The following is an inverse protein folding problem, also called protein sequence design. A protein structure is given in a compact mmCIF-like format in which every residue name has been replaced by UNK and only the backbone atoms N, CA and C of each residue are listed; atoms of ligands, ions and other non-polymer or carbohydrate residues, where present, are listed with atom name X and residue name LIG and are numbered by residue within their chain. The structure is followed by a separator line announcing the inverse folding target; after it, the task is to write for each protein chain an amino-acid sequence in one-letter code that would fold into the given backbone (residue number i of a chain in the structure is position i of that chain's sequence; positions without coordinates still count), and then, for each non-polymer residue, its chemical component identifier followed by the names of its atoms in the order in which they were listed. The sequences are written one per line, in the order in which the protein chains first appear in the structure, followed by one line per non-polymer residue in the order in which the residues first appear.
data_IF_144660426508
#
_entry.id   IF_144660426508
#
_cell.length_a   1.000
_cell.length_b   1.000
_cell.length_c   1.000
_cell.angle_alpha   90.00
_cell.angle_beta   90.00
_cell.angle_gamma   90.00
#
_symmetry.space_group_name_H-M   'P 1'
#
loop_
_entity.id
_entity.type
_entity.pdbx_description
1 polymer ?
#
# COMPACT_ATOMS: atom_id res chain seq x y z
N UNK A 1 56.84 -19.45 -24.03
CA UNK A 1 56.29 -20.90 -24.09
C UNK A 1 55.11 -20.90 -22.43
N UNK A 2 55.19 -20.68 -21.43
CA UNK A 2 54.44 -20.89 -20.38
C UNK A 2 53.30 -19.82 -19.83
N UNK A 3 53.22 -19.06 -20.85
CA UNK A 3 52.30 -17.90 -20.91
C UNK A 3 51.44 -17.95 -21.81
N UNK A 4 51.50 -18.50 -23.07
CA UNK A 4 50.58 -18.71 -24.36
C UNK A 4 49.83 -19.70 -24.12
N UNK A 5 50.04 -20.51 -23.75
CA UNK A 5 49.09 -22.08 -22.95
C UNK A 5 48.29 -21.52 -22.14
N UNK A 6 48.54 -20.85 -21.22
CA UNK A 6 47.32 -20.08 -20.64
C UNK A 6 46.42 -19.39 -20.97
N UNK A 7 47.15 -18.40 -21.43
CA UNK A 7 45.70 -17.86 -22.50
C UNK A 7 44.67 -18.75 -23.16
N UNK A 8 45.15 -19.56 -24.04
CA UNK A 8 44.56 -20.28 -24.91
C UNK A 8 43.49 -21.08 -24.06
N UNK A 9 43.78 -21.61 -23.04
CA UNK A 9 42.85 -22.32 -21.98
C UNK A 9 42.07 -21.41 -21.37
N UNK A 10 42.44 -20.21 -21.08
CA UNK A 10 41.13 -19.08 -20.62
C UNK A 10 40.43 -18.51 -21.49
N UNK A 11 40.68 -18.35 -22.67
CA UNK A 11 39.58 -17.92 -23.72
C UNK A 11 38.92 -19.18 -24.38
N UNK A 12 39.52 -20.40 -24.01
CA UNK A 12 38.74 -21.27 -24.30
C UNK A 12 37.43 -21.31 -23.38
N UNK A 13 38.14 -21.61 -22.05
CA UNK A 13 36.88 -21.58 -20.81
C UNK A 13 36.39 -20.46 -20.79
N UNK A 14 35.96 -19.47 -21.35
CA UNK A 14 35.76 -18.13 -21.55
C UNK A 14 34.67 -18.48 -22.74
N UNK A 15 34.93 -18.78 -23.47
CA UNK A 15 33.72 -19.05 -24.92
C UNK A 15 33.23 -20.04 -24.60
N UNK A 16 33.61 -21.22 -23.47
CA UNK A 16 32.73 -22.71 -23.45
C UNK A 16 31.85 -21.41 -22.61
N UNK A 17 31.61 -21.03 -21.27
CA UNK A 17 31.12 -19.90 -20.39
C UNK A 17 29.73 -19.30 -21.68
N UNK A 18 30.34 -18.45 -22.30
CA UNK A 18 29.99 -17.57 -23.24
C UNK A 18 28.92 -18.01 -24.18
N UNK A 19 29.10 -19.55 -24.74
CA UNK A 19 28.39 -20.16 -25.59
C UNK A 19 27.08 -21.32 -24.90
N UNK A 20 27.41 -21.34 -23.49
CA UNK A 20 26.10 -22.04 -22.90
C UNK A 20 25.40 -20.90 -22.38
N UNK A 21 25.47 -19.55 -22.33
CA UNK A 21 24.70 -18.47 -22.11
C UNK A 21 24.06 -18.80 -23.22
N UNK A 22 23.55 -20.01 -23.85
CA UNK A 22 22.63 -19.53 -24.92
C UNK A 22 21.60 -18.93 -24.94
N UNK A 23 21.18 -18.17 -25.97
CA UNK A 23 19.83 -17.16 -26.07
C UNK A 23 18.80 -18.27 -25.78
N UNK A 24 18.31 -17.86 -24.50
CA UNK A 24 16.95 -18.23 -23.88
C UNK A 24 15.78 -17.54 -24.53
N UNK A 25 15.59 -17.85 -26.15
CA UNK A 25 14.84 -17.00 -26.63
C UNK A 25 13.21 -17.65 -26.20
N UNK A 26 12.61 -16.81 -25.96
CA UNK A 26 11.13 -16.22 -25.80
C UNK A 26 10.07 -17.42 -26.05
N UNK A 27 9.75 -18.41 -25.40
CA UNK A 27 8.87 -19.27 -25.20
C UNK A 27 7.15 -18.15 -25.02
N UNK A 28 6.94 -17.70 -26.37
CA UNK A 28 5.60 -17.17 -25.88
C UNK A 28 4.52 -18.94 -26.19
N UNK A 29 4.06 -18.20 -24.96
CA UNK A 29 3.41 -19.26 -24.78
C UNK A 29 1.57 -18.83 -24.69
N UNK A 30 0.81 -18.25 -25.73
CA UNK A 30 -0.73 -17.68 -25.72
C UNK A 30 -1.42 -19.21 -24.86
N UNK A 31 -2.58 -19.03 -24.45
CA UNK A 31 -3.70 -19.73 -23.87
C UNK A 31 -3.36 -20.86 -24.11
N UNK A 32 -3.89 -22.29 -23.44
CA UNK A 32 -5.17 -22.65 -23.04
C UNK A 32 -5.16 -24.17 -22.57
N UNK A 33 -5.27 -23.55 -20.71
CA UNK A 33 -5.53 -23.72 -19.81
C UNK A 33 -6.31 -23.09 -18.80
N UNK A 34 -7.13 -23.55 -18.03
CA UNK A 34 -7.93 -22.25 -17.28
C UNK A 34 -7.34 -22.14 -16.16
N UNK A 35 -5.97 -21.33 -16.02
CA UNK A 35 -5.31 -20.95 -14.89
C UNK A 35 -5.18 -19.22 -15.21
N UNK A 36 -5.33 -18.56 -14.75
CA UNK A 36 -5.11 -16.89 -15.24
C UNK A 36 -3.64 -17.14 -14.19
N UNK A 37 -2.90 -16.14 -14.90
CA UNK A 37 -1.50 -16.40 -14.48
C UNK A 37 -1.30 -15.48 -12.97
N UNK A 38 -0.63 -16.08 -11.94
CA UNK A 38 -0.38 -16.19 -11.03
C UNK A 38 0.36 -14.96 -11.05
N UNK A 39 -0.21 -14.22 -11.59
CA UNK A 39 0.49 -12.64 -11.83
C UNK A 39 -0.45 -12.02 -11.39
N UNK A 40 -0.21 -10.35 -11.44
CA UNK A 40 -0.94 -9.11 -10.64
C UNK A 40 -1.52 -8.90 -11.46
N UNK A 41 -2.93 -8.53 -11.46
CA UNK A 41 -4.28 -8.34 -11.77
C UNK A 41 -4.39 -7.00 -11.79
N UNK A 42 -4.79 -5.93 -12.64
CA UNK A 42 -5.18 -4.19 -12.69
C UNK A 42 -6.89 -4.54 -12.43
N UNK A 43 -6.48 -4.54 -10.88
CA UNK A 43 -8.21 -3.92 -10.19
C UNK A 43 -8.52 -2.52 -10.75
N UNK A 44 -9.36 -1.97 -11.24
CA UNK A 44 -9.89 -0.75 -11.34
C UNK A 44 -11.27 -0.94 -10.44
N UNK A 45 -11.60 0.38 -9.99
CA UNK A 45 -13.01 0.69 -9.35
C UNK A 45 -13.40 1.92 -9.56
N UNK A 46 -14.55 1.94 -8.92
CA UNK A 46 -14.81 3.71 -8.12
C UNK A 46 -15.13 3.54 -6.60
N UNK A 47 -14.89 4.37 -6.26
CA UNK A 47 -14.78 5.29 -4.60
C UNK A 47 -15.98 6.00 -4.00
N UNK A 48 -17.31 5.92 -3.60
CA UNK A 48 -18.22 6.68 -3.49
C UNK A 48 -18.38 6.33 -1.97
N UNK A 49 -19.47 7.49 -1.90
CA UNK A 49 -20.08 7.38 -0.48
C UNK A 49 -21.53 7.50 -0.12
N UNK A 50 -22.00 7.34 0.69
CA UNK A 50 -23.45 6.44 0.67
C UNK A 50 -24.64 7.33 0.21
N UNK A 51 -24.17 9.08 -0.24
CA UNK A 51 -25.11 10.01 -1.34
C UNK A 51 -24.37 9.39 -2.83
N UNK A 52 -23.74 8.22 -2.80
CA UNK A 52 -23.02 7.59 -4.13
C UNK A 52 -22.41 8.88 -4.99
N UNK A 53 -21.92 10.11 -4.34
CA UNK A 53 -20.93 10.84 -4.16
C UNK A 53 -19.43 10.49 -4.93
N UNK A 54 -18.55 10.73 -5.86
CA UNK A 54 -17.13 10.13 -5.89
C UNK A 54 -16.27 10.94 -4.68
N UNK A 55 -15.30 9.97 -4.34
CA UNK A 55 -14.59 10.55 -3.51
C UNK A 55 -13.24 10.64 -4.19
N UNK A 56 -12.82 11.96 -4.32
CA UNK A 56 -11.38 12.20 -4.87
C UNK A 56 -10.98 12.19 -3.62
N UNK A 57 -9.23 11.79 -3.72
CA UNK A 57 -8.03 11.85 -2.75
C UNK A 57 -7.93 10.62 -2.03
N UNK A 58 -8.96 9.32 -2.02
CA UNK A 58 -9.09 8.57 -1.21
C UNK A 58 -7.76 7.41 -1.69
N UNK A 59 -7.26 7.08 -0.50
CA UNK A 59 -6.33 6.15 -0.43
C UNK A 59 -6.73 5.13 -0.60
N UNK A 60 -5.84 4.15 -1.40
CA UNK A 60 -6.32 2.90 -1.77
C UNK A 60 -4.94 2.05 -1.04
N UNK A 61 -4.82 1.14 -0.38
CA UNK A 61 -3.60 0.19 -0.08
C UNK A 61 -3.71 -0.75 -0.19
N UNK A 62 -3.02 -1.93 -0.28
CA UNK A 62 -2.60 -3.80 -0.79
C UNK A 62 -2.57 -4.03 0.67
N UNK A 63 -2.95 -4.36 2.01
CA UNK A 63 -2.45 -4.95 3.23
C UNK A 63 -0.89 -5.71 3.02
N UNK A 64 -0.87 -6.87 1.90
CA UNK A 64 0.33 -7.56 2.05
C UNK A 64 1.39 -6.35 1.21
N UNK A 65 1.24 -5.46 1.28
CA UNK A 65 2.14 -4.72 -0.03
C UNK A 65 2.22 -3.01 0.49
N UNK A 66 3.04 -2.15 0.12
CA UNK A 66 3.66 -1.02 0.32
C UNK A 66 3.02 -0.25 -1.09
N UNK A 67 2.42 -0.91 -1.92
CA UNK A 67 1.51 -0.12 -3.27
C UNK A 67 0.57 0.47 -2.26
N UNK A 68 0.65 1.74 -2.61
CA UNK A 68 -0.71 2.29 -2.34
C UNK A 68 -0.90 3.44 -3.41
N UNK A 69 -2.41 3.99 -4.02
CA UNK A 69 -2.71 4.60 -5.17
C UNK A 69 -3.84 5.45 -4.21
N UNK A 70 -3.69 7.09 -4.69
CA UNK A 70 -4.92 7.60 -5.01
C UNK A 70 -5.87 7.77 -5.61
N UNK A 71 -7.23 7.82 -5.28
CA UNK A 71 -8.43 8.14 -6.36
C UNK A 71 -8.13 9.40 -7.18
N UNK A 72 -8.45 9.34 -7.89
CA UNK A 72 -8.49 10.55 -9.17
C UNK A 72 -10.33 11.30 -8.73
N UNK A 73 -10.09 12.82 -9.88
CA UNK A 73 -11.19 13.64 -9.56
C UNK A 73 -12.79 12.68 -9.78
N UNK A 74 -12.87 11.92 -10.35
CA UNK A 74 -14.09 11.22 -10.63
C UNK A 74 -13.86 9.78 -9.49
N UNK A 75 -13.37 10.02 -8.25
CA UNK A 75 -13.18 9.01 -7.63
C UNK A 75 -12.68 7.07 -8.09
N UNK A 76 -12.60 7.44 -9.42
CA UNK A 76 -11.88 5.99 -10.24
C UNK A 76 -9.97 6.04 -9.61
N UNK A 77 -9.74 4.36 -9.53
CA UNK A 77 -8.73 3.70 -9.27
C UNK A 77 -8.16 2.85 -9.80
N UNK A 78 -6.62 2.98 -10.27
CA UNK A 78 -6.00 1.44 -10.75
C UNK A 78 -4.94 1.16 -10.22
N UNK A 79 -5.29 -0.67 -9.94
CA UNK A 79 -3.72 -0.79 -8.41
C UNK A 79 -3.69 -2.32 -9.24
N UNK A 80 -2.69 -3.06 -9.22
CA UNK A 80 -2.10 -4.12 -9.71
C UNK A 80 -2.28 -4.94 -8.22
N UNK A 81 -3.28 -5.80 -8.22
CA UNK A 81 -3.00 -6.67 -6.79
C UNK A 81 -3.41 -8.29 -7.13
N UNK A 82 -3.18 -9.09 -6.18
CA UNK A 82 -3.38 -10.59 -6.87
C UNK A 82 -4.55 -10.82 -6.28
N UNK A 83 -5.35 -11.90 -6.52
CA UNK A 83 -6.50 -12.44 -6.14
C UNK A 83 -6.67 -12.84 -4.74
N UNK A 84 -7.21 -12.49 -3.51
CA UNK A 84 -7.13 -13.04 -2.43
C UNK A 84 -6.74 -11.94 -1.71
N UNK A 85 -5.69 -11.04 -1.92
CA UNK A 85 -5.41 -9.90 -1.73
C UNK A 85 -6.31 -8.77 -0.40
N UNK A 86 -6.14 -8.28 0.17
CA UNK A 86 -7.46 -7.22 0.80
C UNK A 86 -6.48 -6.02 0.71
N UNK A 87 -7.65 -5.18 -0.34
CA UNK A 87 -7.16 -3.66 -0.29
C UNK A 87 -7.93 -3.07 1.04
N UNK A 88 -7.44 -1.94 1.09
CA UNK A 88 -8.13 -0.85 2.63
C UNK A 88 -7.85 0.38 2.00
N UNK A 89 -9.37 0.76 2.22
CA UNK A 89 -9.64 2.07 2.10
C UNK A 89 -9.76 2.92 2.77
N UNK A 90 -8.88 4.05 3.00
CA UNK A 90 -8.54 5.36 3.92
C UNK A 90 -9.30 6.37 3.11
N UNK A 91 -10.04 6.90 4.00
CA UNK A 91 -10.29 8.75 3.80
C UNK A 91 -10.33 9.26 5.03
N UNK A 92 -9.83 10.97 5.21
CA UNK A 92 -10.01 11.26 6.14
C UNK A 92 -11.42 11.89 6.84
N UNK A 93 -11.84 11.12 7.98
CA UNK A 93 -13.22 11.63 8.68
C UNK A 93 -14.21 10.37 8.14
N UNK A 94 -13.36 9.56 7.59
CA UNK A 94 -14.13 8.18 7.39
C UNK A 94 -13.84 6.77 7.69
N UNK A 95 -14.55 5.38 7.91
CA UNK A 95 -14.65 4.65 8.27
C UNK A 95 -13.76 3.83 7.30
N UNK A 96 -12.62 3.06 7.67
CA UNK A 96 -11.74 2.12 7.11
C UNK A 96 -12.07 0.94 6.62
N UNK A 97 -12.24 0.83 5.37
CA UNK A 97 -12.97 -0.32 4.52
C UNK A 97 -12.22 -1.19 3.87
N UNK A 98 -11.92 -2.22 4.37
CA UNK A 98 -11.19 -3.58 3.89
C UNK A 98 -11.91 -4.38 3.11
N UNK A 99 -11.78 -4.62 1.71
CA UNK A 99 -12.54 -5.84 0.75
C UNK A 99 -11.22 -6.32 0.05
N UNK A 100 -11.61 -8.15 -0.12
CA UNK A 100 -11.13 -8.91 -0.31
C UNK A 100 -10.97 -9.29 -2.04
N UNK A 101 -9.59 -8.16 -2.60
CA UNK A 101 -9.98 -8.70 -4.06
C UNK A 101 -10.42 -9.93 -4.16
N UNK A 102 -11.88 -10.37 -5.26
CA UNK A 102 -11.90 -11.78 -5.97
C UNK A 102 -11.77 -11.63 -7.24
N UNK A 103 -12.22 -12.90 -8.28
CA UNK A 103 -12.16 -13.09 -9.32
C UNK A 103 -12.88 -11.64 -10.33
N UNK A 104 -13.08 -10.73 -9.88
CA UNK A 104 -14.18 -9.10 -10.48
C UNK A 104 -12.96 -8.28 -10.58
N UNK A 105 -12.34 -7.93 -11.92
CA UNK A 105 -12.11 -6.87 -12.15
C UNK A 105 -12.47 -5.52 -11.83
N UNK A 106 -13.70 -5.59 -11.33
CA UNK A 106 -13.85 -4.23 -11.59
C UNK A 106 -14.73 -4.35 -9.71
N UNK A 107 -14.72 -3.01 -9.23
CA UNK A 107 -14.70 -3.51 -7.49
C UNK A 107 -15.53 -1.53 -7.16
N UNK A 108 -16.73 -1.26 -7.50
CA UNK A 108 -17.46 -0.41 -6.68
C UNK A 108 -17.45 -0.72 -5.18
N UNK A 109 -16.36 0.21 -4.48
CA UNK A 109 -16.95 0.70 -3.23
C UNK A 109 -17.81 1.61 -2.50
N UNK A 110 -18.32 1.54 -1.33
CA UNK A 110 -19.40 2.80 -0.96
C UNK A 110 -18.69 2.60 0.33
N UNK A 111 -17.63 4.06 0.84
CA UNK A 111 -17.41 4.01 2.41
C UNK A 111 -18.44 4.95 3.19
N UNK A 112 -18.29 4.51 4.00
CA UNK A 112 -19.35 5.07 5.13
C UNK A 112 -18.35 5.92 6.05
N UNK A 113 -19.08 7.18 6.47
CA UNK A 113 -18.37 7.90 7.48
C UNK A 113 -18.45 6.95 8.90
N UNK A 114 -17.46 7.82 9.27
CA UNK A 114 -17.20 6.82 11.06
C UNK A 114 -17.26 8.06 11.39
N UNK A 115 -18.87 8.36 12.51
CA UNK A 115 -18.85 9.09 13.29
C UNK A 115 -18.08 8.75 14.23
N UNK A 116 -17.42 9.03 14.57
CA UNK A 116 -16.14 8.59 15.46
C UNK A 116 -16.30 10.20 15.93
N UNK A 117 -17.35 10.31 16.74
CA UNK A 117 -17.46 11.82 17.81
C UNK A 117 -16.29 11.18 18.13
N UNK A 118 -15.27 12.39 17.87
CA UNK A 118 -13.85 12.60 18.57
C UNK A 118 -13.53 13.63 19.70
N UNK A 119 -13.98 12.67 20.71
CA UNK A 119 -13.64 13.04 22.04
C UNK A 119 -12.80 13.50 22.26
N UNK A 120 -12.99 15.27 22.09
CA UNK A 120 -11.98 16.29 22.55
C UNK A 120 -11.20 16.17 23.16
N UNK A 121 -9.93 15.63 22.98
CA UNK A 121 -8.93 16.11 23.99
C UNK A 121 -8.35 17.96 23.76
N UNK A 122 -9.35 18.41 24.87
CA UNK A 122 -8.98 19.80 24.97
C UNK A 122 -7.74 19.50 25.18
N UNK A 123 -6.60 20.09 25.11
CA UNK A 123 -5.28 20.74 25.06
C UNK A 123 -5.58 21.68 26.41
N UNK A 124 -6.06 21.21 27.29
CA UNK A 124 -6.17 21.27 29.23
C UNK A 124 -5.22 22.75 28.83
N UNK A 125 -5.07 23.85 28.66
CA UNK A 125 -3.69 24.76 29.00
C UNK A 125 -3.55 24.79 30.22
N UNK A 126 -2.91 24.02 30.85
CA UNK A 126 -1.58 24.17 31.44
C UNK A 126 0.00 24.24 30.97
N UNK A 127 -0.11 25.60 31.32
CA UNK A 127 0.68 26.43 31.55
C UNK A 127 0.60 26.44 32.99
N UNK A 128 1.28 25.72 33.99
CA UNK A 128 1.24 25.03 35.20
C UNK A 128 3.14 24.82 35.30
N UNK A 129 3.73 25.24 34.68
CA UNK A 129 5.22 25.08 35.07
C UNK A 129 5.64 26.30 36.73
N UNK A 130 6.12 25.29 37.28
CA UNK A 130 5.86 25.85 39.01
C UNK A 130 7.23 26.95 38.92
N UNK A 131 6.81 27.24 39.87
CA UNK A 131 7.77 28.24 41.05
C UNK A 131 7.21 28.28 42.28
N UNK A 132 8.17 27.33 43.39
CA UNK A 132 8.51 27.36 44.75
C UNK A 132 7.73 26.87 45.12
N UNK A 133 8.28 25.81 45.62
CA UNK A 133 7.48 24.92 47.34
C UNK A 133 8.36 25.63 48.22
N UNK A 134 7.71 26.35 49.12
CA UNK A 134 8.13 26.40 50.46
C UNK A 134 7.16 27.34 51.34
N UNK A 135 6.43 26.24 52.26
CA UNK A 135 6.03 26.80 53.63
C UNK A 135 4.89 27.82 53.61
N UNK A 136 4.18 27.08 54.82
CA UNK A 136 2.87 28.11 55.94
C UNK A 136 2.08 27.38 54.72
N UNK A 137 0.93 26.46 56.03
CA UNK A 137 0.19 26.82 56.73
C UNK A 137 -0.71 27.91 56.83
N UNK A 138 -2.13 27.71 57.14
CA UNK A 138 -3.42 28.93 57.17
C UNK A 138 -4.03 28.94 55.51
N UNK A 139 -4.83 29.20 54.81
CA UNK A 139 -6.23 29.12 55.56
C UNK A 139 -7.37 29.11 54.63
N UNK A 140 -8.42 28.84 55.33
CA UNK A 140 -9.76 28.55 54.94
C UNK A 140 -9.97 28.54 53.64
N UNK A 141 -11.21 27.98 52.83
CA UNK A 141 -12.55 28.14 52.96
C UNK A 141 -12.53 29.41 52.13
N UNK A 142 -13.76 29.43 51.11
CA UNK A 142 -14.90 29.78 50.88
C UNK A 142 -14.99 31.31 50.07
N UNK A 143 -15.05 30.92 48.36
CA UNK A 143 -16.34 31.53 47.92
C UNK A 143 -16.67 31.29 46.81
#
# INVERSE_FOLDING_TARGET
MRTSIQILTLVFFFAVNFFLVGTNTASAQASDTGILPEGLKIITGTVMDEQDMPIPGAEVKIRSTNTKVQTDFDGKYSINAKDGDVLVFAYQGMKTQNIKVSKKTKIKVVMREDYREVDSIVYGCCFCTGFHISVASEFMFNY
#
